data_IF_878252165213
#
_entry.id   IF_878252165213
#
_cell.length_a   1.000
_cell.length_b   1.000
_cell.length_c   1.000
_cell.angle_alpha   90.00
_cell.angle_beta   90.00
_cell.angle_gamma   90.00
#
_symmetry.space_group_name_H-M   'P 1'
#
loop_
_entity.id
_entity.type
_entity.pdbx_description
1 polymer ?
#
# COMPACT_ATOMS: atom_id res chain seq x y z
N UNK A 1 4.26 4.02 -11.65
CA UNK A 1 5.47 3.14 -11.99
C UNK A 1 6.09 2.33 -10.68
N UNK A 2 5.85 1.06 -10.48
CA UNK A 2 6.48 0.17 -9.51
C UNK A 2 7.60 0.63 -8.68
N UNK A 3 8.22 1.68 -9.12
CA UNK A 3 9.45 2.33 -8.50
C UNK A 3 8.88 3.81 -7.56
N UNK A 4 7.56 4.20 -7.80
CA UNK A 4 6.67 5.14 -7.17
C UNK A 4 6.12 4.53 -6.07
N UNK A 5 5.82 3.33 -6.51
CA UNK A 5 4.93 2.18 -5.02
C UNK A 5 5.99 1.51 -3.96
N UNK A 6 6.93 1.50 -4.41
CA UNK A 6 8.34 1.14 -3.49
C UNK A 6 8.90 2.57 -2.82
N UNK A 7 9.23 3.55 -3.72
CA UNK A 7 8.69 4.54 -2.70
C UNK A 7 8.06 5.66 -2.01
N UNK A 8 7.10 5.23 -2.05
CA UNK A 8 5.92 5.72 -1.17
C UNK A 8 6.14 4.66 -0.27
N UNK A 9 5.94 3.04 -0.13
CA UNK A 9 6.24 2.06 0.79
C UNK A 9 7.52 2.83 1.27
N UNK A 10 8.34 2.94 1.17
CA UNK A 10 9.75 3.66 1.70
C UNK A 10 9.59 4.76 3.08
N UNK A 11 9.09 5.55 2.41
CA UNK A 11 8.54 6.90 3.17
C UNK A 11 7.20 7.06 3.73
N UNK A 12 6.10 6.55 3.68
CA UNK A 12 4.67 6.42 3.96
C UNK A 12 4.58 5.43 4.99
N UNK A 13 4.89 4.27 4.69
CA UNK A 13 4.44 3.09 5.09
C UNK A 13 5.78 2.28 6.65
N UNK A 14 6.84 2.96 6.58
CA UNK A 14 7.92 3.09 7.46
C UNK A 14 8.53 1.72 7.23
N UNK A 15 8.88 1.72 5.77
CA UNK A 15 9.55 0.62 5.58
C UNK A 15 11.29 0.79 5.81
N UNK A 16 11.80 1.75 5.61
CA UNK A 16 12.81 2.49 5.95
C UNK A 16 13.74 1.72 6.73
N UNK A 17 13.14 1.12 7.74
CA UNK A 17 13.37 0.33 9.36
C UNK A 17 12.66 -0.98 9.10
N UNK A 18 13.57 -1.81 9.89
CA UNK A 18 12.80 -3.22 9.69
C UNK A 18 11.98 -2.80 11.69
N UNK A 19 10.75 -2.73 11.53
CA UNK A 19 9.92 -2.19 12.55
C UNK A 19 10.05 -3.71 13.43
N UNK A 20 9.83 -4.59 13.02
CA UNK A 20 9.71 -6.34 14.15
C UNK A 20 10.75 -6.87 13.23
N UNK A 21 11.35 -7.85 14.63
CA UNK A 21 12.14 -8.81 14.45
C UNK A 21 11.78 -10.02 13.72
N UNK A 22 12.61 -10.42 13.11
CA UNK A 22 12.32 -11.66 12.49
C UNK A 22 11.95 -11.82 10.84
N UNK A 23 12.67 -12.68 10.37
CA UNK A 23 11.53 -12.25 8.41
C UNK A 23 10.60 -12.54 8.76
N UNK A 24 9.91 -13.43 9.32
CA UNK A 24 8.29 -13.74 9.10
C UNK A 24 7.77 -12.35 9.25
N UNK A 25 8.25 -11.73 10.28
CA UNK A 25 7.36 -10.48 11.03
C UNK A 25 7.64 -9.36 10.18
N UNK A 26 8.56 -9.20 9.73
CA UNK A 26 8.84 -7.77 8.64
C UNK A 26 7.89 -8.47 6.98
N UNK A 27 7.76 -9.56 6.80
CA UNK A 27 7.45 -10.09 5.67
C UNK A 27 5.38 -10.03 6.09
N UNK A 28 4.74 -10.10 6.85
CA UNK A 28 4.36 -9.87 6.96
C UNK A 28 3.49 -8.17 7.08
N UNK A 29 4.30 -7.73 7.74
CA UNK A 29 4.24 -6.35 7.62
C UNK A 29 4.35 -5.56 6.33
N UNK A 30 5.44 -6.47 5.38
CA UNK A 30 5.06 -5.87 3.85
C UNK A 30 3.91 -6.45 3.33
N UNK A 31 3.34 -7.77 3.26
CA UNK A 31 2.54 -7.96 2.86
C UNK A 31 0.77 -7.19 2.99
N UNK A 32 0.88 -7.08 4.24
CA UNK A 32 0.12 -6.16 4.83
C UNK A 32 -0.25 -4.63 4.09
N UNK A 33 0.95 -3.70 4.50
CA UNK A 33 1.35 -2.78 3.62
C UNK A 33 0.85 -2.60 1.97
N UNK A 34 1.43 -3.52 1.12
CA UNK A 34 1.13 -3.75 -0.11
C UNK A 34 0.05 -4.15 0.09
N UNK A 35 -0.91 -4.83 0.47
CA UNK A 35 -2.28 -5.64 0.70
C UNK A 35 -3.34 -3.75 0.43
N UNK A 36 -3.10 -3.34 1.81
CA UNK A 36 -3.74 -1.73 1.90
C UNK A 36 -3.20 -0.90 0.46
N UNK A 37 -2.34 -0.69 0.06
CA UNK A 37 -1.74 -0.20 -1.29
C UNK A 37 -2.45 -0.54 -2.36
N UNK A 38 -3.40 -1.58 -2.36
CA UNK A 38 -3.77 -2.62 -4.09
C UNK A 38 -5.22 -1.79 -3.77
N UNK A 39 -5.20 -2.31 -2.27
CA UNK A 39 -7.14 -2.01 -2.44
C UNK A 39 -6.99 -0.25 -2.52
N UNK A 40 -6.43 0.40 -1.95
CA UNK A 40 -6.48 1.79 -2.17
C UNK A 40 -6.22 2.01 -3.87
N UNK A 41 -5.52 1.67 -4.63
CA UNK A 41 -5.25 1.63 -6.16
C UNK A 41 -6.24 1.52 -6.76
N UNK A 42 -7.09 0.05 -6.32
CA UNK A 42 -8.84 -1.00 -7.14
C UNK A 42 -9.42 0.86 -7.05
N UNK A 43 -10.07 1.16 -5.64
CA UNK A 43 -11.11 1.84 -5.26
C UNK A 43 -10.65 3.09 -5.72
N UNK A 44 -9.30 3.58 -5.99
CA UNK A 44 -9.25 5.01 -7.10
C UNK A 44 -9.64 4.22 -8.71
N UNK A 45 -9.34 3.71 -8.78
CA UNK A 45 -9.28 2.98 -10.58
C UNK A 45 -10.56 3.01 -10.58
N UNK A 46 -11.77 2.28 -9.55
CA UNK A 46 -13.58 2.08 -9.88
C UNK A 46 -13.82 3.32 -9.54
N UNK A 47 -12.87 4.02 -8.88
CA UNK A 47 -14.02 5.90 -8.77
C UNK A 47 -13.65 6.21 -10.04
N UNK A 48 -12.49 6.25 -10.40
CA UNK A 48 -11.77 7.03 -11.87
C UNK A 48 -13.17 6.51 -12.84
N UNK A 49 -13.68 5.38 -13.09
CA UNK A 49 -14.11 4.56 -13.80
C UNK A 49 -15.83 4.98 -14.62
N UNK A 50 -15.97 5.40 -12.95
CA UNK A 50 -17.50 6.23 -12.65
C UNK A 50 -18.50 4.58 -12.17
N UNK A 51 -17.52 3.28 -11.42
CA UNK A 51 -18.54 2.44 -11.54
C UNK A 51 -19.16 2.16 -9.86
N UNK A 52 -17.99 3.03 -9.16
CA UNK A 52 -18.53 3.29 -7.44
C UNK A 52 -18.34 4.65 -7.21
N UNK A 53 -19.32 5.37 -6.11
CA UNK A 53 -19.59 6.39 -5.69
C UNK A 53 -18.56 6.77 -4.71
N UNK A 54 -17.50 7.39 -5.04
CA UNK A 54 -16.37 7.71 -4.00
C UNK A 54 -16.68 8.76 -3.53
N UNK A 55 -16.39 8.24 -1.89
CA UNK A 55 -17.14 8.98 -0.44
C UNK A 55 -15.29 9.16 0.03
N UNK A 56 -14.20 9.38 -0.96
CA UNK A 56 -12.85 9.07 -0.76
C UNK A 56 -12.23 10.38 -0.59
N UNK A 57 -11.65 11.36 0.45
CA UNK A 57 -11.59 12.68 1.08
C UNK A 57 -10.21 12.45 0.49
#
# INVERSE_FOLDING_TARGET
>A
TIERSFADAKELHGYRYARFRGLKSVQMQAYLTATCQNMKKIALHLTKKGLVEGYFF
#
